data_IF_011516710495
#
_entry.id   IF_011516710495
#
_cell.length_a   1.000
_cell.length_b   1.000
_cell.length_c   1.000
_cell.angle_alpha   90.00
_cell.angle_beta   90.00
_cell.angle_gamma   90.00
#
_symmetry.space_group_name_H-M   'P 1'
#
loop_
_entity.id
_entity.type
_entity.pdbx_description
1 polymer ?
#
# COMPACT_ATOMS: atom_id res chain seq x y z
N UNK A 1 -24.90 22.03 -51.32
CA UNK A 1 -24.90 22.62 -49.99
C UNK A 1 -25.01 20.93 -49.30
N UNK A 2 -23.97 21.10 -48.53
CA UNK A 2 -23.23 19.79 -47.84
C UNK A 2 -23.88 20.14 -46.52
N UNK A 3 -24.67 19.18 -45.69
CA UNK A 3 -25.18 18.83 -44.74
C UNK A 3 -24.25 18.51 -43.59
N UNK A 4 -23.12 19.21 -42.95
CA UNK A 4 -22.70 18.30 -41.42
C UNK A 4 -24.03 17.98 -40.69
N UNK A 5 -24.48 16.95 -40.80
CA UNK A 5 -24.99 16.12 -39.00
C UNK A 5 -23.68 16.19 -38.08
N UNK A 6 -24.21 16.93 -37.03
CA UNK A 6 -23.25 16.86 -35.30
C UNK A 6 -23.93 15.88 -34.69
N UNK A 7 -23.13 15.00 -34.90
CA UNK A 7 -23.18 13.40 -33.98
C UNK A 7 -22.82 13.67 -32.00
N UNK A 8 -23.58 14.76 -31.52
CA UNK A 8 -23.48 14.41 -29.87
C UNK A 8 -23.26 13.66 -29.21
N UNK A 9 -22.91 12.49 -29.12
CA UNK A 9 -22.08 11.64 -28.21
C UNK A 9 -22.12 12.34 -26.45
N UNK A 10 -23.88 11.98 -26.49
CA UNK A 10 -23.90 11.91 -24.93
C UNK A 10 -23.16 10.83 -24.50
N UNK A 11 -22.26 11.06 -23.11
CA UNK A 11 -21.74 10.01 -22.25
C UNK A 11 -23.01 9.89 -21.00
N UNK A 12 -24.28 9.11 -21.26
CA UNK A 12 -24.88 8.85 -20.51
C UNK A 12 -23.96 8.09 -18.84
N UNK A 13 -24.17 8.74 -18.30
CA UNK A 13 -23.48 7.43 -16.93
C UNK A 13 -24.79 7.15 -16.23
N UNK A 14 -24.64 5.76 -16.93
CA UNK A 14 -25.91 4.77 -16.44
C UNK A 14 -25.57 4.61 -14.95
N UNK A 15 -26.55 5.12 -14.12
CA UNK A 15 -26.75 4.78 -12.70
C UNK A 15 -26.81 3.33 -12.84
N UNK A 16 -26.28 2.49 -12.66
CA UNK A 16 -26.01 1.01 -12.49
C UNK A 16 -27.04 0.58 -11.19
N UNK A 17 -27.83 -0.04 -11.03
CA UNK A 17 -28.94 -0.99 -10.32
C UNK A 17 -27.97 -1.93 -9.90
N UNK A 18 -27.31 -2.20 -8.20
CA UNK A 18 -26.62 -3.26 -7.88
C UNK A 18 -25.68 -4.06 -8.60
N UNK A 19 -25.50 -4.05 -9.79
CA UNK A 19 -24.32 -4.59 -10.78
C UNK A 19 -22.90 -4.47 -9.94
N UNK A 20 -22.16 -5.08 -10.31
CA UNK A 20 -20.33 -5.38 -10.09
C UNK A 20 -20.07 -3.77 -11.12
N UNK A 21 -19.90 -2.58 -10.29
CA UNK A 21 -19.61 -1.76 -11.07
C UNK A 21 -18.20 -1.09 -10.30
N UNK A 22 -17.29 -1.18 -11.87
CA UNK A 22 -15.98 -1.00 -11.64
C UNK A 22 -15.16 0.22 -10.93
N UNK A 23 -14.39 0.59 -9.93
CA UNK A 23 -13.86 1.56 -9.67
C UNK A 23 -12.52 1.70 -10.21
N UNK A 24 -12.60 2.72 -11.23
CA UNK A 24 -11.08 3.12 -11.71
C UNK A 24 -10.10 4.68 -10.27
N UNK A 25 -9.22 3.91 -10.28
CA UNK A 25 -8.45 5.04 -9.53
C UNK A 25 -7.48 5.71 -11.05
N UNK A 26 -7.55 7.31 -10.78
CA UNK A 26 -7.27 7.85 -11.67
C UNK A 26 -6.78 9.25 -11.40
N UNK A 27 -5.86 9.36 -10.30
CA UNK A 27 -5.33 9.86 -9.58
C UNK A 27 -4.74 9.52 -8.59
N UNK A 28 -3.31 10.38 -8.51
CA UNK A 28 -2.17 9.55 -7.51
C UNK A 28 -1.95 10.36 -6.61
N UNK A 29 -1.19 10.07 -5.17
CA UNK A 29 -0.23 11.29 -4.54
C UNK A 29 0.48 10.55 -3.61
N UNK A 30 1.74 10.88 -3.66
CA UNK A 30 3.01 10.48 -3.05
C UNK A 30 2.98 10.41 -1.89
N UNK A 31 3.86 8.94 -1.35
CA UNK A 31 3.56 8.78 0.23
C UNK A 31 4.84 10.05 1.03
N UNK A 32 5.44 10.63 0.36
CA UNK A 32 6.08 11.78 1.17
C UNK A 32 5.51 13.10 1.68
N UNK A 33 3.67 13.00 1.20
CA UNK A 33 3.39 13.75 2.16
C UNK A 33 2.92 13.37 3.56
N UNK A 34 2.97 12.06 3.66
CA UNK A 34 2.77 11.42 5.48
C UNK A 34 4.33 10.84 6.02
N UNK A 35 5.13 11.58 5.35
CA UNK A 35 6.23 11.43 6.14
C UNK A 35 6.28 11.97 7.39
N UNK A 36 6.59 11.15 8.41
CA UNK A 36 7.28 11.42 10.10
C UNK A 36 8.52 11.95 9.79
N UNK A 37 9.12 12.07 11.00
CA UNK A 37 10.56 12.76 11.51
C UNK A 37 11.16 11.19 11.04
N UNK A 38 12.84 11.63 10.55
CA UNK A 38 13.44 10.59 10.23
C UNK A 38 14.25 10.47 11.13
N UNK A 39 14.67 9.07 11.46
CA UNK A 39 15.56 8.76 12.06
C UNK A 39 16.95 8.35 11.33
N UNK A 40 17.99 8.39 11.23
CA UNK A 40 19.19 8.31 11.34
C UNK A 40 19.64 7.59 12.17
N UNK A 41 20.24 5.92 11.94
CA UNK A 41 21.34 4.76 12.39
C UNK A 41 22.14 4.10 11.91
N UNK A 42 22.75 3.41 12.44
CA UNK A 42 24.12 2.40 11.95
C UNK A 42 23.20 1.17 11.53
N UNK A 43 22.29 1.24 12.68
CA UNK A 43 21.98 -0.46 12.91
C UNK A 43 20.05 -0.27 12.43
N UNK A 44 19.79 -1.03 12.17
CA UNK A 44 18.25 -1.26 12.20
C UNK A 44 17.45 -0.90 13.68
N UNK A 45 16.64 0.06 13.73
CA UNK A 45 16.14 0.16 14.43
C UNK A 45 14.13 0.04 14.74
N UNK A 46 13.80 -1.18 15.56
CA UNK A 46 12.38 -1.44 15.69
C UNK A 46 11.47 -0.24 15.92
N UNK A 47 10.39 -0.25 15.10
CA UNK A 47 9.50 0.58 14.67
C UNK A 47 8.88 1.29 16.09
N UNK A 48 9.16 0.68 17.76
CA UNK A 48 8.66 1.22 18.53
C UNK A 48 9.85 2.14 19.32
N UNK A 49 11.07 2.36 18.55
CA UNK A 49 12.21 2.82 18.47
C UNK A 49 12.26 4.21 18.24
N UNK A 50 11.28 4.12 16.62
CA UNK A 50 11.08 5.36 15.96
C UNK A 50 9.78 6.08 16.33
N UNK A 51 9.15 5.32 17.52
CA UNK A 51 8.21 5.92 18.22
C UNK A 51 6.49 5.36 17.35
N UNK A 52 6.88 3.93 16.55
CA UNK A 52 5.51 4.01 16.11
C UNK A 52 4.90 2.85 16.32
N UNK A 53 3.54 2.61 17.12
CA UNK A 53 2.89 1.64 17.33
C UNK A 53 2.27 0.85 16.49
N UNK A 54 1.90 1.36 15.29
CA UNK A 54 1.18 0.10 14.30
C UNK A 54 1.50 1.52 12.64
N UNK A 55 0.94 0.75 11.88
CA UNK A 55 1.13 1.22 10.63
C UNK A 55 2.36 0.65 10.19
N UNK A 56 2.87 1.67 9.09
CA UNK A 56 4.06 1.48 8.28
C UNK A 56 5.22 2.81 8.42
N UNK A 57 6.61 2.02 8.62
CA UNK A 57 8.04 2.68 8.23
C UNK A 57 8.67 2.05 7.15
N UNK A 58 9.31 3.06 6.05
CA UNK A 58 10.31 2.85 5.20
C UNK A 58 11.73 3.12 6.17
N UNK A 59 12.16 1.98 6.05
CA UNK A 59 13.53 2.01 6.08
C UNK A 59 14.72 1.70 4.78
N UNK A 60 15.36 3.02 4.95
CA UNK A 60 16.08 3.35 3.44
C UNK A 60 17.37 3.28 3.90
N UNK A 61 18.37 2.60 2.72
CA UNK A 61 19.88 2.67 2.75
C UNK A 61 20.53 2.94 1.38
N UNK A 62 21.46 3.01 1.33
CA UNK A 62 22.42 3.32 0.33
C UNK A 62 23.14 1.62 0.08
N UNK A 63 22.84 0.72 -1.00
CA UNK A 63 23.56 -0.47 -0.28
C UNK A 63 24.34 -0.76 -1.72
N UNK A 64 25.99 -1.39 -2.06
CA UNK A 64 26.78 -2.16 -3.10
C UNK A 64 25.98 -3.09 -3.60
N UNK A 65 25.15 -3.64 -4.64
CA UNK A 65 24.84 -4.95 -5.62
C UNK A 65 26.00 -5.45 -5.65
N UNK A 66 25.97 -6.23 -5.87
CA UNK A 66 27.50 -7.17 -6.32
C UNK A 66 27.30 -7.81 -7.42
N UNK A 67 28.42 -8.21 -8.37
CA UNK A 67 28.45 -8.90 -9.37
C UNK A 67 28.12 -10.27 -9.22
N UNK A 68 26.60 -10.58 -9.17
CA UNK A 68 26.38 -12.30 -8.83
C UNK A 68 25.24 -12.13 -8.11
N UNK A 69 25.23 -13.28 -7.48
CA UNK A 69 24.23 -13.32 -5.88
C UNK A 69 23.43 -11.94 -5.35
N UNK A 70 22.99 -11.15 -5.59
CA UNK A 70 22.78 -10.15 -4.33
C UNK A 70 21.38 -10.43 -3.63
N UNK A 71 21.83 -12.06 -2.41
CA UNK A 71 20.55 -12.10 -1.63
C UNK A 71 20.94 -11.23 -0.66
N UNK A 72 19.59 -10.30 0.06
CA UNK A 72 19.28 -9.58 0.75
C UNK A 72 18.71 -10.92 2.00
N UNK A 73 19.59 -10.39 3.33
CA UNK A 73 19.11 -10.89 4.46
C UNK A 73 18.53 -10.21 5.04
N UNK A 74 17.71 -10.55 6.05
CA UNK A 74 17.03 -9.70 7.38
C UNK A 74 17.26 -10.87 8.69
N UNK A 75 18.20 -10.30 9.81
CA UNK A 75 17.73 -11.11 11.19
C UNK A 75 16.26 -11.04 11.82
N UNK A 76 15.23 -10.14 11.47
CA UNK A 76 13.94 -10.04 11.95
C UNK A 76 13.48 -8.94 11.48
N UNK A 77 12.10 -9.60 11.00
CA UNK A 77 11.28 -8.77 10.03
C UNK A 77 10.26 -9.30 11.10
N UNK A 78 9.34 -8.18 11.24
CA UNK A 78 7.96 -8.48 12.07
C UNK A 78 6.90 -7.33 11.76
N UNK A 79 5.98 -7.18 11.08
CA UNK A 79 5.59 -8.70 10.25
C UNK A 79 5.80 -8.80 9.08
N UNK A 80 5.41 -7.75 8.00
CA UNK A 80 5.99 -7.74 6.35
C UNK A 80 6.76 -6.77 5.83
N UNK A 81 7.95 -7.15 4.98
CA UNK A 81 8.40 -5.88 4.26
C UNK A 81 8.57 -6.04 2.77
N UNK A 82 8.13 -4.59 1.81
CA UNK A 82 7.96 -4.98 0.41
C UNK A 82 9.30 -4.02 0.11
N UNK A 83 9.89 -5.04 -0.75
CA UNK A 83 11.54 -4.51 -1.56
C UNK A 83 11.58 -3.72 -2.11
N UNK A 84 12.60 -2.39 -2.71
CA UNK A 84 12.73 -1.84 -3.82
C UNK A 84 13.67 -1.59 -3.90
N UNK A 85 14.12 -1.37 -4.91
CA UNK A 85 15.57 -1.06 -5.45
C UNK A 85 15.65 0.02 -6.60
N UNK A 86 15.82 0.99 -6.22
CA UNK A 86 16.48 2.37 -7.28
C UNK A 86 14.26 2.66 -7.80
N UNK A 87 13.69 2.14 -6.58
CA UNK A 87 11.98 2.25 -6.92
C UNK A 87 11.42 1.19 -7.80
N UNK A 88 12.12 -0.14 -7.91
CA UNK A 88 11.50 -0.92 -8.51
C UNK A 88 11.21 -2.25 -7.73
N UNK A 89 10.47 -2.88 -7.36
CA UNK A 89 9.84 -3.98 -7.00
C UNK A 89 10.47 -5.29 -7.05
N UNK A 90 11.13 -5.53 -5.46
CA UNK A 90 11.89 -6.96 -6.09
C UNK A 90 11.02 -7.64 -5.41
N UNK A 91 10.26 -7.89 -4.31
CA UNK A 91 9.63 -9.10 -3.39
C UNK A 91 9.55 -8.39 -2.17
N UNK A 92 9.16 -9.64 -1.87
CA UNK A 92 8.13 -9.53 -0.73
C UNK A 92 9.12 -9.94 0.51
N UNK A 93 9.47 -9.97 1.99
CA UNK A 93 9.89 -10.64 2.92
C UNK A 93 9.10 -10.76 4.50
N UNK A 94 8.92 -12.03 5.33
CA UNK A 94 8.06 -12.09 6.63
C UNK A 94 8.70 -12.30 7.53
N UNK A 95 8.14 -12.57 8.78
CA UNK A 95 8.81 -13.62 9.79
C UNK A 95 9.20 -14.35 9.68
N UNK A 96 8.88 -15.36 8.46
CA UNK A 96 8.74 -16.52 7.73
C UNK A 96 9.40 -16.98 6.79
N UNK A 97 9.75 -15.99 5.99
CA UNK A 97 10.71 -15.52 5.03
C UNK A 97 11.64 -14.43 4.93
N UNK A 98 12.44 -14.57 5.37
CA UNK A 98 13.87 -13.32 6.09
C UNK A 98 15.11 -13.12 4.96
N UNK A 99 15.02 -13.83 4.07
CA UNK A 99 15.66 -14.02 2.54
C UNK A 99 15.06 -13.59 1.21
N UNK A 100 15.48 -12.78 0.46
CA UNK A 100 14.85 -12.38 -0.95
C UNK A 100 16.27 -12.15 -1.64
N UNK A 101 16.13 -12.62 -3.31
CA UNK A 101 17.10 -12.54 -3.99
C UNK A 101 16.59 -11.44 -4.89
N UNK A 102 17.69 -10.18 -4.62
CA UNK A 102 17.31 -9.51 -5.14
C UNK A 102 17.74 -9.27 -7.16
N UNK A 103 17.36 -8.62 -8.55
CA UNK A 103 17.11 -8.92 -9.45
C UNK A 103 17.92 -7.19 -10.09
N UNK A 104 18.42 -6.75 -9.35
CA UNK A 104 18.83 -5.23 -9.53
C UNK A 104 20.41 -5.43 -10.06
N UNK A 105 21.02 -4.29 -11.16
CA UNK A 105 21.85 -4.10 -11.47
C UNK A 105 22.87 -4.32 -10.79
N UNK A 106 24.02 -4.74 -10.79
CA UNK A 106 24.87 -4.48 -9.93
C UNK A 106 25.75 -2.75 -10.15
N UNK A 107 26.35 -2.49 -8.97
CA UNK A 107 26.59 -1.10 -8.57
C UNK A 107 26.16 -0.51 -7.01
N UNK A 108 26.54 0.90 -6.86
CA UNK A 108 25.68 1.61 -5.78
C UNK A 108 24.31 1.88 -6.07
N UNK A 109 23.18 1.56 -5.21
CA UNK A 109 21.83 1.55 -5.57
C UNK A 109 21.18 2.03 -3.82
N UNK A 110 19.47 2.62 -4.44
CA UNK A 110 18.97 3.00 -3.14
C UNK A 110 18.10 1.60 -2.85
N UNK A 111 18.28 0.85 -1.90
CA UNK A 111 17.38 -0.11 -1.26
C UNK A 111 16.02 0.62 0.12
N UNK A 112 14.80 0.82 -0.57
CA UNK A 112 13.98 0.71 0.25
C UNK A 112 12.94 -0.30 0.83
N UNK A 113 12.94 -0.38 1.97
CA UNK A 113 11.89 -1.53 2.70
C UNK A 113 10.78 -0.45 3.45
N UNK A 114 9.71 -0.81 2.38
CA UNK A 114 8.54 -0.61 3.20
C UNK A 114 7.85 -1.86 3.93
N UNK A 115 7.60 -1.04 5.22
CA UNK A 115 7.65 -2.27 6.46
C UNK A 115 6.06 -2.33 6.78
N UNK A 116 4.97 -3.13 7.15
CA UNK A 116 3.89 -3.44 7.91
C UNK A 116 3.86 -3.83 9.16
N UNK A 117 3.79 -3.40 9.99
CA UNK A 117 3.04 -3.70 11.27
C UNK A 117 1.74 -4.31 11.74
N UNK A 118 1.32 -5.49 11.16
CA UNK A 118 -0.47 -5.85 10.81
C UNK A 118 -0.71 -6.41 12.73
N UNK A 119 -0.05 -6.29 13.23
CA UNK A 119 -0.64 -6.37 14.53
C UNK A 119 -0.21 -6.88 15.36
N UNK A 120 0.07 -6.46 16.92
CA UNK A 120 0.74 -7.33 18.05
C UNK A 120 0.26 -8.38 19.01
N UNK A 121 0.64 -9.15 19.10
CA UNK A 121 0.40 -10.44 19.77
C UNK A 121 -0.06 -10.16 21.54
N UNK A 122 -1.12 -10.52 21.40
CA UNK A 122 -2.35 -10.01 22.74
C UNK A 122 -2.47 -10.83 23.69
N UNK A 123 -1.88 -12.42 23.47
CA UNK A 123 -2.29 -13.35 24.25
C UNK A 123 -1.06 -14.33 24.06
N UNK A 124 -0.30 -15.03 25.38
CA UNK A 124 0.67 -16.65 25.04
C UNK A 124 1.88 -15.19 25.78
N UNK A 125 3.08 -16.52 25.76
CA UNK A 125 4.25 -16.18 26.49
C UNK A 125 4.91 -14.90 25.62
N UNK A 126 4.93 -14.82 24.35
CA UNK A 126 5.76 -13.66 23.45
C UNK A 126 4.84 -12.35 23.72
N UNK A 127 3.72 -11.69 24.25
CA UNK A 127 2.90 -10.50 24.52
C UNK A 127 3.95 -9.41 24.67
N UNK A 128 4.79 -10.12 25.83
CA UNK A 128 6.43 -9.27 26.34
C UNK A 128 7.67 -9.10 25.23
N UNK A 129 7.14 -9.59 24.36
CA UNK A 129 8.58 -9.82 23.00
C UNK A 129 7.70 -8.97 21.63
N UNK A 130 7.17 -7.67 21.96
CA UNK A 130 6.51 -7.36 20.76
C UNK A 130 6.79 -5.94 19.93
N UNK A 131 8.78 -6.46 19.89
CA UNK A 131 9.03 -4.97 18.94
C UNK A 131 8.79 -5.55 17.81
N UNK A 132 8.64 -4.58 16.56
CA UNK A 132 7.56 -4.51 15.65
C UNK A 132 8.78 -4.01 14.80
N UNK A 133 8.68 -4.14 13.30
CA UNK A 133 9.75 -3.07 12.20
C UNK A 133 10.74 -4.21 12.15
N UNK A 134 11.75 -4.03 11.65
CA UNK A 134 13.06 -4.50 11.09
C UNK A 134 14.07 -4.19 11.93
N UNK A 135 14.84 -5.63 13.13
CA UNK A 135 16.02 -5.41 13.77
C UNK A 135 16.86 -6.00 13.99
N UNK A 136 18.24 -6.18 14.69
CA UNK A 136 19.02 -6.98 14.13
C UNK A 136 19.92 -6.82 12.95
N UNK A 137 20.80 -7.38 12.42
CA UNK A 137 21.40 -7.98 11.42
C UNK A 137 20.43 -7.58 10.30
N UNK A 138 21.35 -6.86 9.23
CA UNK A 138 20.83 -6.81 7.67
C UNK A 138 22.17 -6.87 7.04
N UNK A 139 22.08 -7.98 5.80
CA UNK A 139 22.98 -7.99 4.92
C UNK A 139 22.51 -8.16 3.15
N UNK A 140 23.33 -7.48 2.66
CA UNK A 140 23.54 -7.82 0.91
C UNK A 140 24.64 -8.51 0.45
N UNK A 141 24.57 -9.90 -0.06
CA UNK A 141 25.98 -10.91 -0.51
C UNK A 141 27.28 -10.96 0.06
N UNK A 142 26.07 -10.94 1.76
CA UNK A 142 26.85 -11.02 2.99
C UNK A 142 27.98 -10.20 3.36
N UNK A 143 27.28 -8.87 2.97
CA UNK A 143 28.02 -7.62 3.11
C UNK A 143 26.89 -7.10 4.19
N UNK A 144 27.37 -6.41 5.30
CA UNK A 144 26.31 -5.98 6.27
C UNK A 144 26.20 -4.24 5.53
N UNK A 145 24.58 -3.71 6.02
CA UNK A 145 23.77 -2.92 5.32
C UNK A 145 24.03 -1.84 6.71
N UNK A 146 24.88 -0.64 6.16
CA UNK A 146 24.46 0.62 7.85
C UNK A 146 24.13 1.80 6.60
N UNK A 147 23.52 2.80 7.65
CA UNK A 147 23.56 3.94 7.44
C UNK A 147 21.96 4.12 7.12
N UNK A 148 21.57 3.53 7.98
CA UNK A 148 19.65 3.68 7.34
C UNK A 148 19.02 4.89 7.97
N UNK A 149 17.84 5.61 7.22
CA UNK A 149 16.81 6.64 7.44
C UNK A 149 15.78 5.71 7.46
N UNK A 150 15.20 5.87 8.37
CA UNK A 150 14.18 5.47 9.31
C UNK A 150 12.76 6.43 9.21
N UNK A 151 12.23 6.38 8.27
CA UNK A 151 10.72 7.23 8.08
C UNK A 151 9.64 6.69 8.46
N UNK A 152 8.89 6.93 10.10
CA UNK A 152 7.52 6.78 10.20
C UNK A 152 7.00 7.36 8.79
N UNK A 153 5.69 6.44 8.64
CA UNK A 153 4.56 7.26 7.59
C UNK A 153 3.41 6.82 7.92
N UNK A 154 2.72 8.06 8.19
CA UNK A 154 1.16 8.37 9.04
C UNK A 154 0.53 8.65 8.02
N UNK A 155 0.34 6.57 7.33
CA UNK A 155 -0.62 6.36 6.07
C UNK A 155 -2.09 6.36 6.86
N UNK A 156 -2.17 6.12 7.85
CA UNK A 156 -3.75 6.03 8.64
C UNK A 156 -3.97 7.51 9.49
N UNK A 157 -3.25 7.86 9.85
CA UNK A 157 -3.36 9.40 10.78
C UNK A 157 -3.38 10.31 9.54
N UNK A 158 -2.84 10.57 8.47
CA UNK A 158 -3.57 11.62 7.72
C UNK A 158 -4.78 11.65 7.06
N UNK A 159 -5.46 12.64 7.14
CA UNK A 159 -6.90 12.56 6.78
C UNK A 159 -6.49 12.66 4.75
N UNK A 160 -6.96 11.45 4.13
CA UNK A 160 -6.63 11.36 2.44
C UNK A 160 -7.14 12.52 1.58
N UNK A 161 -8.04 12.92 2.27
CA UNK A 161 -8.90 14.63 1.47
C UNK A 161 -7.89 15.63 1.56
N UNK A 162 -6.88 15.48 3.12
CA UNK A 162 -5.65 16.86 2.71
C UNK A 162 -4.56 16.51 1.93
N UNK A 163 -4.48 15.62 0.86
CA UNK A 163 -3.54 14.71 0.13
C UNK A 163 -3.62 15.34 -1.20
N UNK A 164 -2.62 16.17 -1.71
CA UNK A 164 -2.33 16.41 -3.31
C UNK A 164 -2.34 15.44 -3.97
N UNK A 165 -3.70 15.67 -4.67
CA UNK A 165 -3.76 14.31 -5.82
C UNK A 165 -3.28 15.07 -6.85
N UNK A 166 -2.20 13.92 -8.01
CA UNK A 166 -2.13 15.18 -9.17
C UNK A 166 -2.68 13.87 -10.40
N UNK A 167 -3.39 13.69 -11.29
CA UNK A 167 -3.29 12.57 -12.45
C UNK A 167 -2.37 11.74 -12.95
N UNK A 168 -3.32 10.57 -12.53
CA UNK A 168 -2.20 8.91 -12.39
C UNK A 168 -1.08 9.00 -13.10
N UNK A 169 0.02 8.71 -12.71
CA UNK A 169 1.31 8.94 -13.46
C UNK A 169 1.74 7.12 -13.36
N UNK A 170 3.06 6.90 -13.59
CA UNK A 170 3.64 6.00 -13.68
C UNK A 170 4.27 5.92 -11.87
N UNK A 171 3.45 5.24 -10.98
CA UNK A 171 3.84 5.42 -10.02
C UNK A 171 4.84 3.74 -9.60
N UNK A 172 6.05 3.99 -9.35
CA UNK A 172 6.93 2.85 -9.24
C UNK A 172 7.24 2.43 -8.21
N UNK A 173 6.75 3.39 -7.16
CA UNK A 173 6.78 3.06 -5.39
C UNK A 173 5.86 3.13 -4.37
N UNK A 174 5.38 3.12 -3.44
CA UNK A 174 3.74 3.09 -2.56
C UNK A 174 3.19 3.89 -2.63
N UNK A 175 2.40 4.44 -3.22
CA UNK A 175 1.56 5.69 -3.34
C UNK A 175 0.12 5.64 -2.85
N UNK A 176 -0.22 6.95 -2.36
CA UNK A 176 -2.10 6.75 -2.56
C UNK A 176 -2.48 7.27 -3.43
N UNK A 177 -3.46 6.17 -4.36
CA UNK A 177 -4.09 6.12 -5.49
C UNK A 177 -5.76 6.60 -5.21
N UNK A 178 -6.60 7.55 -6.10
CA UNK A 178 -7.76 8.19 -5.53
C UNK A 178 -9.05 7.99 -6.83
N UNK A 179 -10.41 7.52 -7.00
CA UNK A 179 -10.92 6.99 -7.31
C UNK A 179 -12.35 7.87 -7.12
N UNK A 180 -13.07 7.92 -8.19
CA UNK A 180 -14.36 8.68 -8.05
C UNK A 180 -15.73 7.41 -8.62
N UNK A 181 -16.81 8.02 -8.09
CA UNK A 181 -17.92 7.13 -8.32
C UNK A 181 -19.07 7.37 -8.10
N UNK A 182 -20.23 7.19 -9.11
CA UNK A 182 -21.59 7.25 -8.10
C UNK A 182 -22.08 5.97 -7.49
N UNK A 183 -22.89 5.72 -6.74
CA UNK A 183 -23.74 4.69 -6.17
C UNK A 183 -25.12 4.93 -5.41
N UNK A 184 -26.07 4.37 -5.94
CA UNK A 184 -27.24 4.83 -5.51
C UNK A 184 -27.74 3.47 -4.83
N UNK A 185 -26.92 2.76 -3.81
CA UNK A 185 -26.95 2.06 -2.99
C UNK A 185 -28.15 2.17 -2.26
N UNK A 186 -29.29 1.67 -1.44
CA UNK A 186 -29.90 1.27 -0.90
C UNK A 186 -30.36 0.49 0.89
N UNK A 187 -28.89 -0.06 0.63
CA UNK A 187 -28.08 -0.78 1.84
C UNK A 187 -26.53 -0.90 1.84
N UNK A 188 -26.36 -1.41 2.43
CA UNK A 188 -24.84 -1.80 2.78
C UNK A 188 -24.17 -2.81 1.30
N UNK A 189 -23.39 -2.40 0.58
CA UNK A 189 -22.18 -3.00 -0.20
C UNK A 189 -21.29 -3.54 0.37
N UNK A 190 -20.27 -3.90 -0.40
CA UNK A 190 -18.94 -4.88 -0.54
C UNK A 190 -17.78 -4.27 -1.94
N UNK A 191 -16.74 -4.18 -0.92
CA UNK A 191 -15.94 -3.59 -1.80
C UNK A 191 -14.84 -4.46 -2.33
N UNK A 192 -15.12 -5.54 -3.25
CA UNK A 192 -13.75 -6.13 -3.56
C UNK A 192 -12.59 -5.72 -3.88
N UNK A 193 -11.79 -6.07 -3.39
CA UNK A 193 -10.24 -5.27 -2.97
C UNK A 193 -9.25 -6.69 -4.01
N UNK A 194 -10.47 -7.69 -4.87
CA UNK A 194 -9.34 -8.47 -5.59
C UNK A 194 -8.41 -7.94 -6.48
N UNK A 195 -7.04 -8.53 -6.71
CA UNK A 195 -6.28 -8.38 -7.20
C UNK A 195 -4.89 -7.30 -7.14
N UNK A 196 -5.35 -6.62 -5.84
CA UNK A 196 -4.70 -5.76 -4.77
C UNK A 196 -3.98 -6.29 -4.21
N UNK A 197 -2.76 -5.62 -3.65
CA UNK A 197 -1.75 -6.34 -2.83
C UNK A 197 -2.16 -6.33 -1.65
N UNK A 198 -1.63 -5.43 -0.53
CA UNK A 198 -1.84 -4.86 0.67
C UNK A 198 -2.09 -3.84 1.61
N UNK A 199 -2.83 -3.14 1.88
CA UNK A 199 -2.48 -1.80 2.18
C UNK A 199 -4.07 -1.11 3.17
N UNK A 200 -4.80 -0.66 2.48
CA UNK A 200 -5.82 0.30 3.58
C UNK A 200 -6.45 1.34 2.67
N UNK A 201 -8.12 1.05 3.03
CA UNK A 201 -9.25 2.18 2.14
C UNK A 201 -9.72 3.19 2.72
N UNK A 202 -9.89 4.24 2.07
CA UNK A 202 -11.11 5.43 2.80
C UNK A 202 -12.13 5.39 1.59
N UNK A 203 -13.31 5.69 2.37
CA UNK A 203 -14.93 5.99 1.03
C UNK A 203 -15.20 7.85 1.92
N UNK A 204 -14.81 8.55 1.21
CA UNK A 204 -15.49 10.17 1.22
C UNK A 204 -14.75 10.43 2.68
N UNK A 205 -13.35 10.33 2.71
CA UNK A 205 -12.24 10.60 4.02
C UNK A 205 -12.90 9.87 5.08
N UNK A 206 -13.83 8.62 5.09
CA UNK A 206 -13.43 7.78 6.49
C UNK A 206 -12.92 6.39 6.16
N UNK A 207 -12.08 6.11 7.49
CA UNK A 207 -11.61 4.66 7.03
C UNK A 207 -12.75 3.50 6.85
N UNK A 208 -12.40 2.46 6.25
CA UNK A 208 -12.84 1.67 5.94
C UNK A 208 -12.91 0.09 6.27
N UNK A 209 -11.19 0.31 6.21
CA UNK A 209 -10.42 -1.26 6.90
C UNK A 209 -9.14 -1.11 5.79
N UNK A 210 -8.62 -2.61 6.43
CA UNK A 210 -7.34 -3.03 5.49
C UNK A 210 -7.25 -4.22 4.88
N UNK A 211 -7.05 -4.37 3.98
CA UNK A 211 -6.90 -5.72 3.34
C UNK A 211 -5.28 -6.42 2.94
N UNK A 212 -5.39 -7.51 2.78
CA UNK A 212 -4.67 -8.24 2.17
C UNK A 212 -4.82 -9.14 1.43
N UNK A 213 -4.14 -9.26 0.17
CA UNK A 213 -4.04 -10.48 -0.71
C UNK A 213 -4.39 -11.83 -0.21
N UNK A 214 -3.37 -12.24 1.11
CA UNK A 214 -3.10 -13.43 1.38
C UNK A 214 -4.59 -14.12 2.37
N UNK A 215 -5.41 -12.89 2.73
CA UNK A 215 -6.65 -13.16 3.34
C UNK A 215 -7.60 -13.96 2.82
N UNK A 216 -8.25 -14.70 3.52
CA UNK A 216 -9.74 -15.75 2.03
C UNK A 216 -10.75 -14.77 2.22
N UNK A 217 -11.04 -13.85 2.65
CA UNK A 217 -11.89 -12.70 2.23
C UNK A 217 -11.33 -11.39 1.76
N UNK A 218 -11.53 -11.30 0.54
CA UNK A 218 -11.48 -10.07 -0.57
C UNK A 218 -12.26 -9.29 -0.43
N UNK A 219 -13.19 -8.90 0.51
CA UNK A 219 -14.06 -8.03 0.55
C UNK A 219 -14.12 -7.30 1.47
N UNK A 220 -14.19 -5.50 1.59
CA UNK A 220 -14.57 -4.84 3.30
C UNK A 220 -15.84 -4.03 2.99
N UNK A 221 -16.90 -4.57 3.67
CA UNK A 221 -18.38 -4.24 4.30
C UNK A 221 -18.07 -2.53 4.15
N UNK A 222 -18.76 -2.03 3.46
CA UNK A 222 -19.23 -0.26 2.89
C UNK A 222 -20.38 -0.42 3.38
N UNK A 223 -20.90 0.21 4.71
CA UNK A 223 -22.30 0.75 5.42
C UNK A 223 -22.49 1.35 4.42
N UNK A 224 -24.04 1.30 4.50
CA UNK A 224 -25.01 2.91 3.30
C UNK A 224 -24.62 3.90 4.16
N UNK A 225 -24.61 3.87 5.08
CA UNK A 225 -24.44 5.69 5.72
C UNK A 225 -22.70 6.10 5.03
N UNK A 226 -22.05 5.62 4.77
CA UNK A 226 -20.52 6.22 4.02
C UNK A 226 -20.71 6.38 2.66
N UNK A 227 -21.79 5.78 2.22
CA UNK A 227 -21.79 6.02 0.38
C UNK A 227 -23.12 7.35 0.36
N UNK A 228 -23.01 8.14 -0.70
CA UNK A 228 -23.98 8.89 -1.26
C UNK A 228 -24.27 8.50 -2.45
N UNK A 229 -25.20 9.39 -3.48
CA UNK A 229 -25.56 8.58 -4.32
C UNK A 229 -25.09 9.19 -5.72
N UNK A 230 -23.93 10.50 -5.56
CA UNK A 230 -23.42 10.77 -6.32
C UNK A 230 -22.06 11.34 -5.84
N UNK A 231 -21.10 11.23 -6.73
CA UNK A 231 -19.35 11.39 -6.02
C UNK A 231 -18.70 11.50 -4.96
N UNK A 232 -18.90 9.76 -4.50
CA UNK A 232 -18.35 9.64 -3.70
C UNK A 232 -16.87 9.13 -3.86
N UNK A 233 -15.83 9.67 -3.22
CA UNK A 233 -14.34 9.15 -3.45
C UNK A 233 -14.01 8.12 -2.67
N UNK A 234 -12.94 7.31 -3.34
CA UNK A 234 -12.43 6.16 -2.54
C UNK A 234 -11.19 6.54 -3.24
N UNK A 235 -10.44 6.27 -2.16
CA UNK A 235 -8.94 6.34 -1.43
C UNK A 235 -8.16 5.01 -0.91
N UNK A 236 -7.42 4.51 -2.00
CA UNK A 236 -6.94 3.48 -1.62
C UNK A 236 -4.95 3.66 -1.16
N UNK A 237 -4.30 3.41 -0.26
CA UNK A 237 -2.93 3.14 -0.12
C UNK A 237 -2.23 1.96 -0.30
N UNK A 238 -1.54 1.18 -1.37
CA UNK A 238 -1.13 -0.25 -1.24
C UNK A 238 0.30 -0.39 -1.57
N UNK A 239 1.02 -1.34 -0.33
CA UNK A 239 2.17 -1.20 -0.17
C UNK A 239 3.14 -2.20 -1.52
N UNK A 240 2.28 -2.78 -2.46
CA UNK A 240 2.78 -3.38 -3.12
C UNK A 240 3.03 -2.47 -4.63
N UNK A 241 1.63 -1.97 -4.76
CA UNK A 241 1.34 -1.45 -5.60
C UNK A 241 1.87 -1.51 -7.29
N UNK A 242 1.66 -3.26 -6.92
CA UNK A 242 1.94 -4.04 -8.36
C UNK A 242 1.32 -3.82 -9.53
N UNK A 243 0.28 -2.95 -10.00
CA UNK A 243 -0.47 -2.48 -11.02
C UNK A 243 -1.21 -0.87 -10.95
N UNK A 244 -0.44 -0.28 -11.73
CA UNK A 244 -1.24 1.00 -11.89
C UNK A 244 -2.50 1.13 -12.11
N UNK A 245 -3.18 0.17 -13.58
CA UNK A 245 -4.45 -0.26 -13.91
C UNK A 245 -5.49 -1.01 -12.93
N UNK A 246 -5.14 -1.02 -12.01
CA UNK A 246 -6.22 -2.05 -11.23
C UNK A 246 -7.13 -1.46 -11.20
N UNK A 247 -8.07 -2.00 -10.72
CA UNK A 247 -9.71 -1.13 -10.35
C UNK A 247 -9.78 -2.26 -8.84
N UNK A 248 -10.81 -1.56 -8.28
CA UNK A 248 -11.69 -2.22 -7.25
C UNK A 248 -13.16 -2.33 -7.71
N UNK A 249 -14.07 -3.31 -7.20
CA UNK A 249 -15.62 -3.27 -7.50
C UNK A 249 -16.54 -3.25 -6.68
N UNK A 250 -17.13 -2.57 -6.91
CA UNK A 250 -18.70 -2.87 -5.94
C UNK A 250 -19.30 -4.34 -5.99
N UNK A 251 -19.68 -5.19 -4.84
CA UNK A 251 -20.72 -6.10 -5.10
C UNK A 251 -21.66 -6.14 -4.04
N UNK A 252 -22.60 -6.93 -4.28
CA UNK A 252 -23.80 -7.02 -3.63
C UNK A 252 -23.41 -8.36 -2.40
N UNK A 253 -22.48 -8.72 -2.78
CA UNK A 253 -22.31 -9.88 -1.74
C UNK A 253 -20.77 -10.02 -1.02
N UNK A 254 -20.48 -10.59 0.23
CA UNK A 254 -18.83 -10.58 0.27
C UNK A 254 -18.19 -11.26 -0.75
N UNK A 255 -17.05 -10.87 -0.90
CA UNK A 255 -15.58 -11.58 -1.69
C UNK A 255 -14.93 -12.44 -1.01
N UNK A 256 -14.88 -13.60 -1.31
CA UNK A 256 -13.42 -14.50 -0.78
C UNK A 256 -12.74 -15.33 -2.22
N UNK A 257 -11.56 -15.71 -1.83
CA UNK A 257 -10.38 -16.33 -2.72
C UNK A 257 -11.71 -17.77 -2.78
#
# INVERSE_FOLDING_TARGET
MKKTVLLLCGLSLGMLRGGAQELKMIESAPLTQVYGEISESDELLPMNDVGMEFGYVLYEAAVTVPEGEALLELENVRDYAAVYVDGKFQGTVTDNRKTLELTAEPGLRTLCLYVENIGRITYGPEILDNSKGLFGSARLGGGEISGWKITPLEVRDADPEDLAFEPLGACGEPCFRRGHFDCAAEGDVYLDVSGWGMGEVWINGRYLGSFWDEEKQQSILIPAGVLTPKGNRIVVFDIKNDDPASTMRLSDKPVFK
#
